data_IF_016483105936
#
_entry.id   IF_016483105936
#
_cell.length_a   1.000
_cell.length_b   1.000
_cell.length_c   1.000
_cell.angle_alpha   90.00
_cell.angle_beta   90.00
_cell.angle_gamma   90.00
#
_symmetry.space_group_name_H-M   'P 1'
#
loop_
_entity.id
_entity.type
_entity.pdbx_description
1 polymer ?
#
# COMPACT_ATOMS: atom_id res chain seq x y z
N UNK A 1 -3.51 -16.46 16.51
CA UNK A 1 -2.28 -16.13 15.50
C UNK A 1 -2.94 -16.29 13.67
N UNK A 2 -3.97 -17.05 13.63
CA UNK A 2 -4.54 -17.29 12.01
C UNK A 2 -5.08 -16.06 11.32
N UNK A 3 -4.53 -15.02 12.04
CA UNK A 3 -5.71 -13.74 11.24
C UNK A 3 -4.44 -12.95 10.60
N UNK A 4 -3.25 -13.37 10.34
CA UNK A 4 -2.25 -12.27 9.64
C UNK A 4 -2.67 -12.47 8.32
N UNK A 5 -3.04 -13.64 7.63
CA UNK A 5 -3.13 -13.51 5.96
C UNK A 5 -4.32 -12.86 5.45
N UNK A 6 -5.54 -13.28 6.74
CA UNK A 6 -6.87 -13.12 6.28
C UNK A 6 -6.70 -11.11 6.73
N UNK A 7 -5.95 -10.39 7.32
CA UNK A 7 -5.80 -9.06 7.65
C UNK A 7 -4.99 -7.93 6.65
N UNK A 8 -3.65 -8.96 6.08
CA UNK A 8 -2.75 -8.00 4.36
C UNK A 8 -3.91 -8.81 3.55
N UNK A 9 -4.35 -9.48 3.38
CA UNK A 9 -5.59 -9.69 2.31
C UNK A 9 -6.73 -7.95 2.58
N UNK A 10 -6.88 -7.95 3.19
CA UNK A 10 -8.29 -6.41 3.39
C UNK A 10 -7.32 -5.59 3.29
N UNK A 11 -6.45 -5.33 4.19
CA UNK A 11 -5.17 -4.03 3.87
C UNK A 11 -4.75 -4.21 2.09
N UNK A 12 -4.75 -4.88 1.51
CA UNK A 12 -4.44 -4.80 -0.01
C UNK A 12 -5.84 -4.51 -0.58
N UNK A 13 -7.12 -4.89 -0.36
CA UNK A 13 -8.35 -4.85 -0.80
C UNK A 13 -8.44 -3.70 -0.68
N UNK A 14 -8.49 -3.15 0.52
CA UNK A 14 -8.87 -1.64 1.03
C UNK A 14 -8.19 -0.93 0.20
N UNK A 15 -6.91 -1.05 0.19
CA UNK A 15 -5.65 -0.11 -0.59
C UNK A 15 -5.95 0.08 -1.65
N UNK A 16 -6.35 -1.12 -2.84
CA UNK A 16 -6.66 -0.74 -4.31
C UNK A 16 -7.69 0.13 -3.80
N UNK A 17 -8.97 -0.25 -3.80
CA UNK A 17 -9.67 0.64 -3.72
C UNK A 17 -9.78 2.37 -3.65
N UNK A 18 -8.91 2.31 -2.73
CA UNK A 18 -9.02 4.03 -2.04
C UNK A 18 -7.76 4.58 -2.77
N UNK A 19 -6.80 3.46 -3.29
CA UNK A 19 -5.79 4.33 -4.30
C UNK A 19 -6.24 4.66 -6.02
N UNK A 20 -7.49 3.63 -5.83
CA UNK A 20 -7.95 4.04 -7.35
C UNK A 20 -8.66 5.32 -7.20
N UNK A 21 -9.50 5.35 -5.98
CA UNK A 21 -10.19 6.78 -5.81
C UNK A 21 -9.61 7.66 -6.12
N UNK A 22 -8.11 7.74 -5.42
CA UNK A 22 -7.71 8.84 -4.85
C UNK A 22 -7.04 9.29 -6.30
N UNK A 23 -6.63 8.57 -6.81
CA UNK A 23 -5.60 8.85 -8.23
C UNK A 23 -6.77 8.92 -9.26
N UNK A 24 -7.86 8.39 -9.44
CA UNK A 24 -8.69 9.07 -10.39
C UNK A 24 -8.70 10.56 -9.87
N UNK A 25 -9.60 10.93 -8.42
CA UNK A 25 -9.33 12.45 -8.48
C UNK A 25 -8.26 13.05 -8.70
N UNK A 26 -7.05 13.19 -8.72
CA UNK A 26 -5.77 13.34 -9.09
C UNK A 26 -5.84 13.72 -10.78
N UNK A 27 -5.92 12.73 -11.35
CA UNK A 27 -6.26 13.01 -12.83
C UNK A 27 -7.33 14.04 -12.86
N UNK A 28 -8.32 14.00 -12.59
CA UNK A 28 -9.52 14.53 -13.16
C UNK A 28 -9.19 16.28 -12.66
N UNK A 29 -8.75 16.70 -11.41
CA UNK A 29 -8.25 17.80 -11.01
C UNK A 29 -6.84 18.39 -11.93
N UNK A 30 -6.18 17.60 -12.09
CA UNK A 30 -3.87 18.06 -12.68
C UNK A 30 -4.02 17.61 -13.76
N UNK A 31 -4.80 16.60 -14.91
CA UNK A 31 -4.50 17.07 -16.06
C UNK A 31 -6.05 17.14 -17.21
N UNK A 32 -6.98 17.56 -16.47
CA UNK A 32 -8.23 17.81 -17.26
C UNK A 32 -8.06 17.01 -18.57
N UNK A 33 -8.60 15.52 -18.69
CA UNK A 33 -8.42 14.54 -19.56
C UNK A 33 -9.78 14.87 -20.76
N UNK A 34 -9.60 14.85 -22.00
CA UNK A 34 -10.54 15.06 -22.42
C UNK A 34 -11.18 13.80 -22.67
N UNK A 35 -10.49 12.48 -22.97
CA UNK A 35 -11.28 11.32 -22.81
C UNK A 35 -11.18 10.09 -21.40
N UNK A 36 -11.95 10.33 -20.51
CA UNK A 36 -11.86 9.89 -19.32
C UNK A 36 -12.09 8.10 -19.73
N UNK A 37 -12.87 8.06 -20.49
CA UNK A 37 -13.24 6.78 -20.79
C UNK A 37 -12.24 5.56 -21.21
N UNK A 38 -11.21 6.18 -21.98
CA UNK A 38 -9.66 5.72 -22.11
C UNK A 38 -8.33 5.63 -21.11
N UNK A 39 -9.01 6.68 -20.05
CA UNK A 39 -8.14 6.47 -19.16
C UNK A 39 -7.99 6.14 -18.00
N UNK A 40 -9.34 6.04 -17.48
CA UNK A 40 -9.94 5.24 -16.09
C UNK A 40 -9.05 3.47 -16.14
N UNK A 41 -9.42 2.75 -17.31
CA UNK A 41 -8.79 1.55 -17.57
C UNK A 41 -7.33 1.26 -17.17
N UNK A 42 -6.37 2.19 -17.51
CA UNK A 42 -5.12 2.21 -17.55
C UNK A 42 -4.90 3.08 -15.87
N UNK A 43 -5.54 3.85 -15.25
CA UNK A 43 -5.57 3.95 -13.95
C UNK A 43 -5.50 2.55 -13.52
N UNK A 44 -6.76 2.00 -13.09
CA UNK A 44 -7.02 1.09 -12.64
C UNK A 44 -5.85 -0.06 -12.69
N UNK A 45 -5.58 -0.53 -14.17
CA UNK A 45 -4.04 -1.55 -13.92
C UNK A 45 -2.89 -1.06 -13.12
N UNK A 46 -2.40 0.50 -13.43
CA UNK A 46 -1.25 1.07 -13.18
C UNK A 46 -1.42 0.73 -11.21
N UNK A 47 -2.65 1.43 -10.89
CA UNK A 47 -2.82 1.51 -9.34
C UNK A 47 -2.75 0.09 -8.89
N UNK A 48 -3.72 -0.90 -9.28
CA UNK A 48 -3.82 -2.60 -8.83
C UNK A 48 -1.98 -3.17 -8.69
N UNK A 49 -1.63 -2.72 -10.19
CA UNK A 49 -0.12 -3.49 -10.00
C UNK A 49 0.72 -2.67 -9.08
N UNK A 50 0.90 -1.31 -8.96
CA UNK A 50 1.88 -0.59 -7.62
C UNK A 50 0.92 -1.13 -5.99
N UNK A 51 0.19 -1.79 -5.71
CA UNK A 51 -0.74 -2.18 -4.58
C UNK A 51 -0.42 -3.30 -4.65
N UNK A 52 -0.42 -4.87 -5.55
CA UNK A 52 0.25 -6.12 -5.57
C UNK A 52 1.93 -5.86 -5.44
N UNK A 53 2.92 -5.03 -5.78
CA UNK A 53 4.28 -5.07 -5.43
C UNK A 53 4.10 -4.30 -4.22
N UNK A 54 3.67 -3.70 -3.55
CA UNK A 54 3.80 -3.27 -2.40
C UNK A 54 2.88 -4.20 -1.18
N UNK A 55 1.94 -5.05 -1.62
CA UNK A 55 1.12 -6.07 -0.57
C UNK A 55 2.93 -7.44 -0.66
N UNK A 56 3.11 -8.16 -2.12
CA UNK A 56 4.04 -8.85 -2.12
C UNK A 56 5.40 -8.55 -0.99
N UNK A 57 5.83 -7.08 -1.41
CA UNK A 57 6.81 -6.38 -0.37
C UNK A 57 6.49 -6.54 1.31
N UNK A 58 4.92 -6.87 1.71
CA UNK A 58 4.57 -6.46 3.07
C UNK A 58 4.62 -8.17 3.46
N UNK A 59 4.78 -9.35 2.26
CA UNK A 59 4.40 -10.32 2.95
C UNK A 59 5.13 -11.25 4.41
N UNK A 60 6.44 -10.65 4.60
CA UNK A 60 7.27 -10.73 5.81
C UNK A 60 6.67 -10.49 6.59
N UNK A 61 5.98 -9.56 7.18
CA UNK A 61 4.76 -9.54 7.98
C UNK A 61 4.12 -11.02 8.71
N UNK A 62 4.19 -11.98 8.03
CA UNK A 62 3.39 -13.33 8.08
C UNK A 62 4.30 -14.29 9.10
N UNK A 63 5.60 -13.80 9.28
CA UNK A 63 6.61 -14.40 10.15
C UNK A 63 5.91 -14.06 11.89
N UNK A 64 5.62 -13.11 11.19
CA UNK A 64 4.68 -12.69 12.91
C UNK A 64 3.78 -13.12 13.74
N UNK A 65 3.92 -14.57 12.97
CA UNK A 65 2.71 -15.61 13.62
C UNK A 65 3.58 -16.58 14.41
N UNK A 66 4.92 -16.05 14.72
CA UNK A 66 5.70 -16.22 15.42
C UNK A 66 5.76 -15.73 16.73
N UNK A 67 5.87 -16.09 17.86
CA UNK A 67 5.35 -15.29 19.49
C UNK A 67 6.97 -14.37 19.51
N UNK A 68 8.03 -15.02 19.38
CA UNK A 68 9.36 -14.79 19.60
C UNK A 68 9.81 -13.47 18.68
N UNK A 69 8.82 -13.30 17.24
CA UNK A 69 9.00 -12.08 16.64
C UNK A 69 7.96 -11.33 16.77
N UNK A 70 6.81 -11.51 17.58
CA UNK A 70 5.83 -10.33 17.94
C UNK A 70 6.04 -9.88 18.98
N UNK A 71 6.93 -10.58 19.90
CA UNK A 71 7.10 -9.69 21.65
C UNK A 71 8.28 -8.77 20.97
N UNK A 72 9.38 -9.24 20.55
CA UNK A 72 9.92 -7.97 19.61
C UNK A 72 9.59 -6.68 19.20
N UNK A 73 9.36 -5.89 19.89
CA UNK A 73 9.09 -4.67 18.91
C UNK A 73 9.65 -4.32 18.16
N UNK A 74 10.81 -3.79 18.02
CA UNK A 74 11.75 -3.95 16.85
C UNK A 74 11.17 -4.71 15.38
N UNK A 75 11.69 -6.16 15.54
CA UNK A 75 11.03 -7.59 14.66
C UNK A 75 10.03 -6.65 14.45
N UNK A 76 9.04 -6.85 14.78
CA UNK A 76 7.28 -6.59 14.81
C UNK A 76 6.96 -5.51 13.62
N UNK A 77 7.86 -4.24 14.19
CA UNK A 77 7.60 -2.62 13.04
C UNK A 77 8.22 -3.72 11.62
N UNK A 78 9.91 -3.97 11.79
CA UNK A 78 10.42 -3.94 10.53
C UNK A 78 9.57 -4.94 9.72
N UNK A 79 9.41 -6.35 10.25
CA UNK A 79 8.27 -7.27 9.82
C UNK A 79 6.96 -6.60 8.88
N UNK A 80 6.77 -5.71 9.46
CA UNK A 80 4.96 -5.29 9.33
C UNK A 80 4.91 -4.22 8.24
N UNK A 81 6.07 -3.49 8.91
CA UNK A 81 6.12 -2.13 7.60
C UNK A 81 7.18 -1.62 6.73
N UNK A 82 8.07 -2.86 7.29
CA UNK A 82 9.63 -2.41 6.19
C UNK A 82 9.28 -2.91 4.85
N UNK A 83 8.09 -3.56 4.36
CA UNK A 83 8.04 -3.70 2.92
C UNK A 83 7.37 -2.24 2.12
N UNK A 84 5.94 -1.53 3.41
CA UNK A 84 5.52 -0.25 2.40
C UNK A 84 6.71 0.80 2.64
N UNK A 85 7.37 0.79 3.53
CA UNK A 85 8.54 1.37 3.78
C UNK A 85 9.50 1.88 2.69
N UNK A 86 10.60 0.47 2.73
CA UNK A 86 11.22 0.60 1.19
C UNK A 86 10.76 0.81 -0.12
N UNK A 87 8.96 0.51 -0.18
CA UNK A 87 8.56 1.26 -1.19
C UNK A 87 8.27 2.69 -1.79
N UNK A 88 7.93 3.13 -0.51
CA UNK A 88 8.01 4.69 -0.40
C UNK A 88 8.80 5.65 -0.81
N UNK A 89 10.40 4.85 0.04
CA UNK A 89 11.91 5.54 -0.53
C UNK A 89 12.12 5.52 -1.98
N UNK A 90 11.85 3.98 -2.34
CA UNK A 90 12.25 3.47 -3.65
C UNK A 90 11.60 4.42 -4.27
N UNK A 91 10.06 4.85 -4.56
CA UNK A 91 9.77 5.63 -5.29
C UNK A 91 10.16 7.14 -5.54
N UNK A 92 10.40 7.48 -4.31
CA UNK A 92 10.92 8.95 -4.03
C UNK A 92 12.52 9.11 -4.81
N UNK A 93 13.21 7.99 -4.72
CA UNK A 93 15.07 7.64 -5.48
C UNK A 93 14.73 7.41 -6.26
N UNK A 94 13.62 6.88 -7.27
CA UNK A 94 13.17 6.86 -8.70
C UNK A 94 13.30 8.06 -9.47
N UNK A 95 14.22 8.11 -11.28
CA UNK A 95 14.34 9.27 -11.79
C UNK A 95 12.82 8.95 -12.99
N UNK A 96 12.06 9.52 -12.24
CA UNK A 96 10.67 9.64 -13.17
C UNK A 96 9.97 10.46 -13.29
N UNK A 97 9.06 10.46 -14.22
CA UNK A 97 8.48 12.12 -14.28
C UNK A 97 7.58 12.41 -13.54
N UNK A 98 7.21 13.21 -13.05
CA UNK A 98 6.40 14.19 -11.30
C UNK A 98 4.97 13.84 -11.16
N UNK A 99 4.19 13.48 -12.88
CA UNK A 99 2.59 12.84 -12.48
C UNK A 99 2.84 11.41 -12.01
N UNK A 100 3.74 10.74 -12.89
CA UNK A 100 4.04 9.32 -12.47
C UNK A 100 4.29 9.35 -10.56
N UNK A 101 5.46 10.04 -10.83
CA UNK A 101 6.16 9.78 -9.15
C UNK A 101 4.99 9.88 -8.03
N UNK A 102 4.20 11.29 -8.46
CA UNK A 102 2.63 11.49 -7.62
C UNK A 102 1.87 10.22 -7.54
N UNK A 103 1.78 9.57 -8.33
CA UNK A 103 0.82 8.20 -8.43
C UNK A 103 1.27 7.25 -7.73
N UNK A 104 2.93 7.09 -7.58
CA UNK A 104 3.43 5.92 -6.88
C UNK A 104 3.49 6.17 -5.31
N UNK A 105 3.80 7.44 -5.13
CA UNK A 105 3.63 8.00 -3.27
C UNK A 105 2.42 8.32 -2.96
N UNK A 106 1.40 8.05 -3.58
CA UNK A 106 -0.36 8.06 -3.96
C UNK A 106 -0.60 6.95 -3.14
N UNK A 107 0.13 6.03 -4.29
CA UNK A 107 -0.29 4.63 -3.69
C UNK A 107 -0.07 3.99 -2.51
N UNK A 108 1.94 4.48 -2.80
CA UNK A 108 2.61 3.67 -1.60
C UNK A 108 1.96 4.60 -0.18
N UNK A 109 1.50 5.35 0.40
CA UNK A 109 1.25 6.68 1.05
C UNK A 109 -0.52 5.87 1.76
N UNK A 110 -1.42 5.61 0.80
CA UNK A 110 -2.62 5.30 0.83
C UNK A 110 -2.16 3.57 1.86
N UNK A 111 -1.67 2.85 1.26
CA UNK A 111 -1.36 1.77 1.77
C UNK A 111 -0.76 1.27 3.25
N UNK A 112 0.16 2.11 3.71
CA UNK A 112 0.75 2.68 4.37
C UNK A 112 0.09 2.79 5.34
N UNK A 113 -0.84 3.93 5.57
CA UNK A 113 -1.73 4.27 6.22
C UNK A 113 -2.96 3.29 6.63
N UNK A 114 -3.55 2.23 5.57
CA UNK A 114 -4.36 1.67 5.53
C UNK A 114 -3.62 0.61 6.54
N UNK A 115 -2.73 -0.11 6.36
CA UNK A 115 -1.93 -1.02 7.04
C UNK A 115 -1.31 -0.48 8.07
N UNK A 116 -1.09 0.85 8.70
CA UNK A 116 -1.01 1.43 10.23
C UNK A 116 -2.41 1.66 10.80
N UNK A 117 -3.36 1.37 10.69
CA UNK A 117 -4.19 1.37 10.61
C UNK A 117 -5.34 -0.32 11.42
N UNK A 118 -4.82 -0.98 10.73
CA UNK A 118 -5.36 -2.90 10.62
C UNK A 118 -4.22 -2.88 11.74
N UNK A 119 -2.79 -2.46 11.69
CA UNK A 119 -1.53 -3.18 12.26
C UNK A 119 -2.39 -2.43 13.69
N UNK A 120 -2.83 -1.24 14.14
CA UNK A 120 -3.40 -0.59 15.52
C UNK A 120 -5.04 -2.04 15.93
N UNK A 121 -5.35 -1.81 14.75
CA UNK A 121 -7.12 -2.93 15.12
C UNK A 121 -6.32 -4.30 15.47
N UNK A 122 -5.54 -5.08 14.76
CA UNK A 122 -4.76 -6.26 15.34
C UNK A 122 -3.88 -6.40 16.85
N UNK A 123 -3.43 -5.22 16.96
CA UNK A 123 -2.97 -5.09 18.56
C UNK A 123 -3.53 -4.95 19.69
N UNK A 124 -4.43 -3.94 19.59
CA UNK A 124 -5.73 -3.89 20.24
C UNK A 124 -6.58 -4.96 20.56
N UNK A 125 -6.72 -5.87 19.78
CA UNK A 125 -7.84 -7.12 19.40
C UNK A 125 -6.78 -8.10 20.11
N UNK A 126 -5.32 -7.80 20.61
CA UNK A 126 -4.86 -8.78 21.53
C UNK A 126 -3.82 -8.34 22.76
#
# INVERSE_FOLDING_TARGET
>A
MKTIPKQLFRVFLFSVILSIAAVCVYYNIAQKSDDYTKTLPKIMENVTFLNIIIFVMTLPAMFLVNPQYWNNRVVRFLLYFGGSVVFIITALSMKISPPVKVVYLMTGGIFLVVHAIFYYLLVKKR
#
